data_IF_359002344731
#
_entry.id   IF_359002344731
#
_cell.length_a   1.000
_cell.length_b   1.000
_cell.length_c   1.000
_cell.angle_alpha   90.00
_cell.angle_beta   90.00
_cell.angle_gamma   90.00
#
_symmetry.space_group_name_H-M   'P 1'
#
loop_
_entity.id
_entity.type
_entity.pdbx_description
1 polymer ?
#
# COMPACT_ATOMS: atom_id res chain seq x y z
N UNK A 1 8.69 0.08 -3.89
CA UNK A 1 9.04 0.99 -3.95
C UNK A 1 9.01 2.25 -2.70
N UNK A 2 9.86 2.11 -2.20
CA UNK A 2 9.75 3.74 -1.07
C UNK A 2 10.47 4.73 -1.11
N UNK A 3 9.57 6.05 -0.69
CA UNK A 3 9.75 7.39 -0.73
C UNK A 3 11.15 7.71 0.03
N UNK A 4 12.21 8.30 0.02
CA UNK A 4 13.37 8.47 0.35
C UNK A 4 14.14 9.18 1.25
N UNK A 5 12.60 10.57 0.51
CA UNK A 5 13.45 11.85 1.44
C UNK A 5 12.87 12.32 3.15
N UNK A 6 11.81 11.82 3.40
CA UNK A 6 11.43 11.83 4.80
C UNK A 6 11.51 10.63 5.43
N UNK A 7 11.65 10.68 6.92
CA UNK A 7 11.77 9.45 7.69
C UNK A 7 9.77 8.62 7.71
N UNK A 8 9.40 9.81 8.01
CA UNK A 8 7.63 9.40 7.83
C UNK A 8 6.90 10.53 7.00
N UNK A 9 5.78 10.02 6.58
CA UNK A 9 4.53 10.99 5.78
C UNK A 9 3.05 10.22 6.62
N UNK A 10 2.84 11.76 6.37
CA UNK A 10 1.10 11.74 6.57
C UNK A 10 0.49 11.13 5.65
N UNK A 11 -0.48 10.35 5.40
CA UNK A 11 -1.53 9.89 4.51
C UNK A 11 -2.66 9.73 4.51
N UNK A 12 -3.26 10.25 3.69
CA UNK A 12 -5.00 10.79 4.05
C UNK A 12 -5.47 10.00 2.68
N UNK A 13 -6.38 9.48 2.71
CA UNK A 13 -7.53 8.04 1.81
C UNK A 13 -8.75 8.88 1.81
N UNK A 14 -8.99 9.71 0.99
CA UNK A 14 -10.71 9.94 1.24
C UNK A 14 -11.98 8.99 0.87
N UNK A 15 -11.23 8.08 -0.10
CA UNK A 15 -12.48 6.69 -0.20
C UNK A 15 -12.59 5.97 0.89
N UNK A 16 -12.01 6.08 2.11
CA UNK A 16 -12.24 5.19 3.39
C UNK A 16 -11.97 6.44 4.25
N UNK A 17 -11.94 6.94 4.41
CA UNK A 17 -11.50 8.25 5.48
C UNK A 17 -10.24 7.68 6.34
N UNK A 18 -9.19 7.25 5.98
CA UNK A 18 -8.07 7.11 6.07
C UNK A 18 -6.99 8.16 6.30
N UNK A 19 -6.39 8.36 7.57
CA UNK A 19 -5.27 10.01 7.47
C UNK A 19 -4.85 9.10 9.17
N UNK A 20 -3.30 8.64 8.62
CA UNK A 20 -2.29 8.41 9.45
C UNK A 20 -0.92 8.74 9.17
N UNK A 21 0.06 8.89 10.08
CA UNK A 21 1.48 8.87 9.72
C UNK A 21 2.45 7.62 9.68
N UNK A 22 2.86 7.24 8.36
CA UNK A 22 3.62 6.25 8.51
C UNK A 22 4.74 6.14 7.69
N UNK A 23 5.80 5.31 8.31
CA UNK A 23 7.27 5.09 7.68
C UNK A 23 7.84 5.29 6.63
N UNK A 24 8.33 5.72 5.74
CA UNK A 24 8.76 5.32 4.36
C UNK A 24 8.42 4.45 3.71
N UNK A 25 8.87 2.93 4.12
CA UNK A 25 8.56 2.00 3.92
C UNK A 25 7.17 1.64 3.93
N UNK A 26 6.31 1.64 4.57
CA UNK A 26 5.20 1.89 4.76
C UNK A 26 4.42 2.38 3.87
N UNK A 27 4.61 3.40 3.34
CA UNK A 27 4.15 4.59 2.39
C UNK A 27 4.22 4.01 1.14
N UNK A 28 5.40 3.36 0.97
CA UNK A 28 6.18 2.95 -0.44
C UNK A 28 5.04 1.55 -1.28
N UNK A 29 4.53 0.99 0.32
CA UNK A 29 4.23 -0.21 0.33
C UNK A 29 2.64 -0.08 -0.11
N UNK A 30 1.98 0.59 0.64
CA UNK A 30 0.62 1.09 0.73
C UNK A 30 0.36 1.48 -1.15
N UNK A 31 1.16 2.69 -1.41
CA UNK A 31 1.25 3.37 -2.85
C UNK A 31 1.41 1.98 -3.74
N UNK A 32 2.76 1.04 -3.63
CA UNK A 32 2.42 -0.11 -4.54
C UNK A 32 1.62 -0.99 -4.46
N UNK A 33 0.58 -1.32 -3.26
CA UNK A 33 -0.60 -2.13 -3.12
C UNK A 33 -1.84 -1.46 -4.51
N UNK A 34 -1.95 -0.24 -3.38
CA UNK A 34 -2.79 1.04 -4.89
C UNK A 34 -2.62 0.81 -6.02
N UNK A 35 -1.75 0.74 -6.77
CA UNK A 35 -1.18 1.01 -7.96
C UNK A 35 -1.43 -0.40 -8.43
N UNK A 36 -1.20 -1.81 -7.87
CA UNK A 36 -1.07 -3.24 -8.47
C UNK A 36 -3.10 -3.70 -8.02
N UNK A 37 -3.53 -2.96 -7.43
CA UNK A 37 -5.18 -3.22 -7.22
C UNK A 37 -5.73 -2.03 -8.43
N UNK A 38 -5.35 -1.41 -9.00
CA UNK A 38 -5.84 0.20 -10.01
C UNK A 38 -5.34 -1.14 -11.75
N UNK A 39 -4.12 -1.24 -11.66
CA UNK A 39 -3.74 -2.06 -13.13
C UNK A 39 -4.66 -3.21 -13.31
N UNK A 40 -4.82 -4.13 -12.22
CA UNK A 40 -5.75 -5.10 -12.36
C UNK A 40 -6.72 -4.88 -12.43
N UNK A 41 -7.83 -3.67 -12.32
CA UNK A 41 -8.98 -3.30 -12.21
C UNK A 41 -9.19 -2.81 -14.04
N UNK A 42 -7.67 -2.07 -14.21
CA UNK A 42 -8.19 -1.46 -15.42
C UNK A 42 -7.33 -2.36 -16.84
N UNK A 43 -6.87 -3.14 -16.18
CA UNK A 43 -5.95 -4.54 -17.78
C UNK A 43 -6.76 -5.15 -17.66
N UNK A 44 -7.27 -6.37 -16.34
CA UNK A 44 -7.46 -7.53 -15.97
C UNK A 44 -6.37 -8.14 -16.39
N UNK A 45 -5.34 -8.03 -16.53
CA UNK A 45 -4.10 -9.06 -16.18
C UNK A 45 -3.45 -9.51 -15.16
N UNK A 46 -3.75 -11.15 -14.77
CA UNK A 46 -3.25 -12.05 -14.03
C UNK A 46 -2.14 -11.32 -13.15
N UNK A 47 -1.01 -11.15 -13.52
CA UNK A 47 0.07 -11.34 -13.25
C UNK A 47 -0.02 -9.59 -12.08
N UNK A 48 -0.96 -8.81 -12.19
CA UNK A 48 -0.95 -7.79 -11.28
C UNK A 48 -1.91 -8.06 -9.52
N UNK A 49 -2.75 -9.01 -9.96
CA UNK A 49 -3.32 -9.76 -8.83
C UNK A 49 -2.19 -10.63 -8.18
N UNK A 50 -1.34 -11.16 -8.56
CA UNK A 50 -0.20 -12.19 -8.59
C UNK A 50 0.55 -11.22 -7.54
N UNK A 51 1.66 -10.20 -8.19
CA UNK A 51 2.06 -9.28 -7.37
C UNK A 51 1.54 -8.36 -6.28
N UNK A 52 -0.05 -8.23 -6.48
CA UNK A 52 -0.85 -7.95 -5.09
C UNK A 52 -0.83 -8.66 -4.14
N UNK A 53 -1.02 -9.63 -4.67
CA UNK A 53 -1.15 -11.01 -3.44
C UNK A 53 0.52 -11.35 -2.66
N UNK A 54 1.72 -11.51 -3.36
CA UNK A 54 2.93 -11.40 -2.86
C UNK A 54 3.04 -9.83 -1.77
N UNK A 55 2.48 -8.74 -2.60
CA UNK A 55 2.87 -7.65 -1.78
C UNK A 55 2.29 -7.18 -0.64
N UNK A 56 0.87 -8.01 -0.67
CA UNK A 56 -0.30 -7.85 0.64
C UNK A 56 0.50 -9.01 1.78
N UNK A 57 1.08 -10.37 1.35
CA UNK A 57 1.65 -11.22 2.34
C UNK A 57 3.01 -10.83 3.14
N UNK A 58 3.33 -9.80 1.90
CA UNK A 58 4.80 -9.10 2.57
C UNK A 58 4.15 -7.63 3.63
N UNK A 59 3.36 -7.20 3.55
CA UNK A 59 2.86 -6.14 4.17
C UNK A 59 2.27 -6.58 5.56
N UNK A 60 1.54 -7.86 5.40
CA UNK A 60 1.01 -8.89 6.48
C UNK A 60 2.25 -8.76 7.79
N UNK A 61 3.57 -8.87 7.61
CA UNK A 61 4.59 -8.77 8.17
C UNK A 61 5.21 -8.09 8.79
N UNK A 62 5.16 -6.83 8.42
CA UNK A 62 5.22 -5.52 8.69
C UNK A 62 5.01 -5.28 9.85
N UNK A 63 6.11 -4.29 10.94
CA UNK A 63 5.40 -3.75 11.91
C UNK A 63 4.43 -2.86 11.65
N UNK A 64 4.05 -2.15 10.53
CA UNK A 64 2.98 -1.22 10.41
C UNK A 64 1.71 -1.70 9.70
N UNK A 65 1.58 -3.39 9.90
CA UNK A 65 0.79 -4.12 8.93
C UNK A 65 -0.46 -3.32 9.74
N UNK A 66 -0.74 -2.67 10.83
CA UNK A 66 -2.11 -2.38 10.90
C UNK A 66 -2.66 -1.12 9.69
N UNK A 67 -2.00 0.18 10.13
CA UNK A 67 -2.04 1.02 9.16
C UNK A 67 -1.61 1.20 7.80
N UNK A 68 -0.75 0.05 7.18
CA UNK A 68 -1.21 -0.50 5.76
C UNK A 68 -2.33 -0.79 5.34
N UNK A 69 -2.66 -2.16 6.30
CA UNK A 69 -4.41 -2.65 5.83
C UNK A 69 -5.55 -1.80 6.22
N UNK A 70 -5.40 -0.61 7.54
CA UNK A 70 -6.51 0.35 7.59
C UNK A 70 -6.33 1.25 5.98
N UNK A 71 -5.14 1.53 5.67
CA UNK A 71 -5.00 2.31 4.05
C UNK A 71 -5.60 1.84 3.18
N UNK A 72 -5.87 0.29 3.26
CA UNK A 72 -6.37 -0.30 2.09
C UNK A 72 -7.59 -0.70 2.04
N UNK A 73 -8.26 -0.56 2.92
CA UNK A 73 -10.00 -1.34 3.13
C UNK A 73 -10.68 -0.34 2.33
#
# INVERSE_FOLDING_TARGET
MAPGDQPQYRLEWDGNGFSGDVSADAAGLIATLFMLGHMHEKYGEDQFAQLYAWASAYAAQHSEAGPIGAALD
#
